data_IF_089424352985
#
_entry.id   IF_089424352985
#
_cell.length_a   1.000
_cell.length_b   1.000
_cell.length_c   1.000
_cell.angle_alpha   90.00
_cell.angle_beta   90.00
_cell.angle_gamma   90.00
#
_symmetry.space_group_name_H-M   'P 1'
#
loop_
_entity.id
_entity.type
_entity.pdbx_description
1 polymer ?
#
# COMPACT_ATOMS: atom_id res chain seq x y z
N UNK A 1 13.15 20.58 -13.23
CA UNK A 1 13.04 19.59 -14.39
C UNK A 1 11.85 19.43 -14.98
N UNK A 2 11.75 19.10 -16.34
CA UNK A 2 10.54 18.99 -16.99
C UNK A 2 9.93 17.32 -16.41
N UNK A 3 8.63 17.34 -16.23
CA UNK A 3 8.23 15.83 -15.40
C UNK A 3 7.94 15.36 -16.55
N UNK A 4 7.78 15.87 -18.10
CA UNK A 4 6.99 15.17 -19.39
C UNK A 4 8.94 15.15 -20.20
N UNK A 5 9.64 14.03 -19.75
CA UNK A 5 10.85 13.65 -20.67
C UNK A 5 10.94 12.96 -21.69
N UNK A 6 9.66 12.40 -22.00
CA UNK A 6 9.40 11.69 -23.37
C UNK A 6 10.59 10.20 -23.47
N UNK A 7 11.28 10.03 -22.27
CA UNK A 7 12.24 8.96 -22.55
C UNK A 7 11.55 7.58 -22.38
N UNK A 8 10.34 7.78 -22.09
CA UNK A 8 9.55 6.60 -22.08
C UNK A 8 8.28 6.23 -22.95
N UNK A 9 8.39 7.02 -24.17
CA UNK A 9 7.20 7.19 -25.08
C UNK A 9 7.33 5.75 -26.00
N UNK A 10 8.83 4.85 -26.24
CA UNK A 10 8.90 4.01 -26.70
C UNK A 10 8.54 2.46 -26.06
N UNK A 11 8.00 2.74 -24.92
CA UNK A 11 7.42 1.51 -24.05
C UNK A 11 8.22 1.00 -22.97
N UNK A 12 9.48 2.03 -22.74
CA UNK A 12 10.31 1.68 -21.44
C UNK A 12 9.98 2.42 -20.37
N UNK A 13 10.74 2.56 -19.38
CA UNK A 13 10.55 3.08 -18.06
C UNK A 13 12.18 2.39 -17.33
N UNK A 14 12.75 3.60 -16.46
CA UNK A 14 13.67 3.44 -15.54
C UNK A 14 13.79 3.15 -14.84
N UNK A 15 13.82 2.04 -13.71
CA UNK A 15 13.80 1.61 -12.23
C UNK A 15 15.08 2.57 -11.37
N UNK A 16 14.41 2.83 -10.28
CA UNK A 16 14.63 3.47 -9.06
C UNK A 16 16.50 3.75 -9.34
N UNK A 17 17.11 2.49 -9.08
CA UNK A 17 18.54 2.27 -9.56
C UNK A 17 19.13 2.28 -11.14
N UNK A 18 18.04 2.70 -12.06
CA UNK A 18 18.66 3.59 -13.30
C UNK A 18 18.69 2.46 -14.14
N UNK A 19 18.17 0.95 -13.97
CA UNK A 19 17.70 0.11 -14.86
C UNK A 19 16.91 0.16 -15.93
N UNK A 20 17.37 0.17 -17.65
CA UNK A 20 15.95 0.37 -18.27
C UNK A 20 15.01 -1.09 -18.54
N UNK A 21 13.61 -1.07 -18.64
CA UNK A 21 13.06 -2.09 -18.44
C UNK A 21 11.89 -1.95 -19.16
N UNK A 22 11.12 -2.60 -20.12
CA UNK A 22 9.43 -2.29 -19.92
C UNK A 22 8.31 -2.04 -19.56
N UNK A 23 7.79 -0.92 -19.68
CA UNK A 23 6.65 -0.69 -18.90
C UNK A 23 5.66 -1.77 -18.19
N UNK A 24 5.61 -2.75 -19.10
CA UNK A 24 4.66 -3.54 -18.46
C UNK A 24 5.52 -4.90 -17.40
N UNK A 25 6.49 -4.82 -17.63
CA UNK A 25 7.32 -5.40 -16.78
C UNK A 25 6.54 -5.89 -15.27
N UNK A 26 6.26 -7.50 -14.76
CA UNK A 26 5.91 -7.62 -13.49
C UNK A 26 6.43 -6.62 -12.60
N UNK A 27 8.08 -5.87 -12.76
CA UNK A 27 8.42 -5.27 -11.66
C UNK A 27 7.82 -3.92 -11.51
N UNK A 28 7.15 -3.32 -12.41
CA UNK A 28 6.98 -2.32 -13.07
C UNK A 28 4.98 -2.21 -12.33
N UNK A 29 4.73 -3.20 -12.59
CA UNK A 29 3.06 -3.23 -12.46
C UNK A 29 3.31 -3.78 -10.78
N UNK A 30 4.24 -4.72 -10.01
CA UNK A 30 4.08 -4.54 -8.88
C UNK A 30 4.11 -2.99 -8.44
N UNK A 31 5.12 -2.06 -8.35
CA UNK A 31 5.26 -1.05 -7.80
C UNK A 31 4.41 -0.58 -8.22
N UNK A 32 3.96 0.13 -9.33
CA UNK A 32 2.60 1.09 -9.74
C UNK A 32 1.06 0.73 -9.00
N UNK A 33 1.27 -1.15 -8.94
CA UNK A 33 0.11 -1.35 -8.09
C UNK A 33 0.06 -0.35 -6.71
N UNK A 34 1.44 -0.44 -5.78
CA UNK A 34 1.31 0.20 -4.63
C UNK A 34 0.66 2.04 -4.91
N UNK A 35 1.34 2.45 -5.78
CA UNK A 35 1.06 3.92 -6.20
C UNK A 35 -0.28 4.30 -6.11
N UNK A 36 -1.19 3.24 -6.53
CA UNK A 36 -2.85 2.85 -6.90
C UNK A 36 -3.42 2.88 -5.19
N UNK A 37 -2.38 1.64 -4.41
CA UNK A 37 -3.00 1.68 -3.01
C UNK A 37 -2.84 3.38 -2.47
N UNK A 38 -1.67 4.30 -2.41
CA UNK A 38 -1.73 5.58 -2.24
C UNK A 38 -2.18 6.32 -2.43
N UNK A 39 -3.25 6.38 -3.83
CA UNK A 39 -4.10 7.08 -4.53
C UNK A 39 -5.31 6.72 -3.46
N UNK A 40 -5.45 5.69 -3.33
CA UNK A 40 -6.78 5.54 -2.36
C UNK A 40 -6.93 5.84 -1.24
N UNK A 41 -5.84 5.38 -0.64
CA UNK A 41 -5.61 6.07 0.65
C UNK A 41 -5.48 7.84 1.02
N UNK A 42 -5.47 8.41 -0.32
CA UNK A 42 -4.54 9.64 -0.57
C UNK A 42 -6.31 10.32 -0.24
N UNK A 43 -7.54 9.71 -1.10
CA UNK A 43 -8.95 10.16 -1.03
C UNK A 43 -9.96 9.58 0.14
N UNK A 44 -9.17 8.59 0.64
CA UNK A 44 -9.67 8.48 2.35
C UNK A 44 -9.24 9.42 3.12
N UNK A 45 -8.11 9.84 3.26
CA UNK A 45 -7.45 10.73 3.87
C UNK A 45 -8.33 12.12 3.49
N UNK A 46 -8.26 12.29 2.42
CA UNK A 46 -8.68 14.06 2.51
C UNK A 46 -10.81 14.05 2.99
N UNK A 47 -11.49 12.59 2.28
CA UNK A 47 -12.68 12.50 3.08
C UNK A 47 -12.88 12.40 4.54
N UNK A 48 -11.97 11.79 5.58
CA UNK A 48 -12.21 11.63 6.91
C UNK A 48 -12.46 13.37 7.38
N UNK A 49 -13.22 13.03 8.33
CA UNK A 49 -13.12 14.55 9.59
C UNK A 49 -12.52 14.09 10.85
N UNK A 50 -12.01 12.87 11.20
CA UNK A 50 -11.70 12.44 11.90
C UNK A 50 -9.56 12.52 11.98
N UNK A 51 -9.51 13.27 13.16
CA UNK A 51 -7.70 13.64 13.04
C UNK A 51 -7.03 12.65 13.04
N UNK A 52 -7.18 11.40 13.76
CA UNK A 52 -6.72 10.19 14.02
C UNK A 52 -6.64 9.33 12.95
N UNK A 53 -7.31 9.36 12.08
CA UNK A 53 -7.99 8.39 10.92
C UNK A 53 -6.64 9.28 10.08
N UNK A 54 -6.63 10.38 9.82
CA UNK A 54 -5.74 10.94 8.45
C UNK A 54 -4.90 11.10 9.01
N UNK A 55 -3.77 10.97 10.63
CA UNK A 55 -2.76 10.55 10.74
C UNK A 55 -2.35 9.01 10.48
N UNK A 56 -3.22 8.16 11.08
CA UNK A 56 -2.90 6.98 10.33
C UNK A 56 -2.54 6.74 9.21
N UNK A 57 -3.65 7.35 8.25
CA UNK A 57 -3.69 6.95 7.13
C UNK A 57 -2.16 7.65 6.33
N UNK A 58 -2.11 9.01 6.75
CA UNK A 58 -0.50 9.81 6.70
C UNK A 58 0.69 9.20 6.63
N UNK A 59 0.48 8.40 8.01
CA UNK A 59 1.65 7.40 7.89
C UNK A 59 1.57 6.19 7.56
N UNK A 60 0.71 5.55 6.43
CA UNK A 60 1.01 4.61 5.91
C UNK A 60 0.89 5.12 4.41
N UNK A 61 0.68 6.31 4.05
CA UNK A 61 1.11 6.58 2.69
C UNK A 61 2.91 7.28 2.97
N UNK A 62 3.45 7.62 3.56
CA UNK A 62 4.58 7.27 3.79
C UNK A 62 5.36 5.90 4.04
N UNK A 63 4.64 5.40 4.77
CA UNK A 63 5.31 3.42 4.69
C UNK A 63 5.32 3.09 3.29
N UNK A 64 4.24 3.30 2.30
CA UNK A 64 4.34 2.73 1.53
C UNK A 64 5.30 3.14 0.54
N UNK A 65 5.81 4.37 0.65
CA UNK A 65 6.84 5.30 -0.17
C UNK A 65 8.08 4.10 -0.23
N UNK A 66 8.44 3.67 0.91
CA UNK A 66 9.47 2.85 1.13
C UNK A 66 9.28 1.60 0.72
N UNK A 67 7.95 1.02 0.42
CA UNK A 67 7.62 -0.28 -0.14
C UNK A 67 7.84 -0.28 -1.70
N UNK A 68 7.14 0.90 -2.37
CA UNK A 68 7.72 1.00 -3.45
C UNK A 68 9.30 0.86 -3.80
N UNK A 69 9.83 1.92 -2.84
CA UNK A 69 10.82 2.14 -3.69
C UNK A 69 12.15 1.04 -3.52
N UNK A 70 11.68 0.13 -2.36
CA UNK A 70 12.14 -1.73 -2.61
C UNK A 70 11.79 -1.94 -4.03
N UNK A 71 10.36 -2.26 -4.08
CA UNK A 71 9.89 -2.98 -5.20
C UNK A 71 10.51 -2.20 -6.65
N UNK A 72 10.43 -0.93 -7.03
CA UNK A 72 11.56 -0.26 -7.84
C UNK A 72 12.88 -0.51 -7.97
N UNK A 73 13.22 -1.22 -6.86
CA UNK A 73 15.00 -0.82 -6.62
C UNK A 73 15.45 -2.66 -7.33
N UNK A 74 16.58 -2.80 -7.96
CA UNK A 74 17.49 -4.06 -7.64
C UNK A 74 18.79 -4.10 -7.50
N UNK A 75 19.32 -5.08 -6.63
CA UNK A 75 20.30 -5.03 -5.55
C UNK A 75 20.73 -4.07 -4.58
N UNK A 76 19.58 -3.70 -3.85
CA UNK A 76 19.77 -2.69 -2.88
C UNK A 76 19.58 -3.45 -1.45
N UNK A 77 19.78 -2.77 -0.62
CA UNK A 77 19.47 -3.20 0.72
C UNK A 77 17.65 -3.43 0.90
N UNK A 78 16.92 -3.87 1.58
CA UNK A 78 15.73 -3.64 2.04
C UNK A 78 15.71 -2.10 2.81
N UNK A 79 14.39 -1.62 2.27
CA UNK A 79 13.73 -0.73 3.08
C UNK A 79 12.61 -0.74 4.05
N UNK A 80 12.00 -1.85 3.73
CA UNK A 80 10.68 -2.17 4.81
C UNK A 80 11.56 -3.14 5.54
N UNK A 81 12.44 -3.14 6.98
CA UNK A 81 12.81 -4.20 7.83
C UNK A 81 11.67 -4.32 9.02
N UNK A 82 12.62 -5.27 9.40
CA UNK A 82 11.17 -6.01 10.77
C UNK A 82 10.43 -4.28 11.65
N UNK A 83 11.17 -3.94 11.63
CA UNK A 83 10.71 -2.08 12.46
C UNK A 83 9.13 -1.37 12.08
N UNK A 84 9.03 -1.81 10.44
CA UNK A 84 8.32 -1.62 9.59
C UNK A 84 6.93 -2.70 9.75
N UNK A 85 7.39 -3.94 9.57
CA UNK A 85 6.35 -4.70 10.30
C UNK A 85 5.88 -4.90 11.53
N UNK A 86 6.90 -4.39 12.61
CA UNK A 86 6.41 -4.41 13.95
C UNK A 86 5.98 -3.06 14.14
N UNK A 87 6.06 -2.10 13.45
CA UNK A 87 4.96 -0.49 13.57
C UNK A 87 3.05 -0.64 12.75
N UNK A 88 3.50 -1.46 11.82
CA UNK A 88 1.64 -2.52 11.31
C UNK A 88 1.38 -3.01 11.96
N UNK A 89 2.03 -3.96 12.94
CA UNK A 89 1.39 -5.06 13.85
C UNK A 89 1.14 -4.15 14.56
N UNK A 90 1.99 -3.49 15.35
CA UNK A 90 1.25 -2.31 16.74
C UNK A 90 0.24 -1.77 16.49
N UNK A 91 -0.12 -0.80 15.58
CA UNK A 91 -1.05 -0.42 15.00
C UNK A 91 -2.32 -1.06 14.59
N UNK A 92 -2.26 -1.87 14.30
CA UNK A 92 -3.68 -3.27 14.07
C UNK A 92 -3.69 -3.69 15.73
N UNK A 93 -3.32 -3.81 16.30
CA UNK A 93 -3.11 -4.01 18.22
C UNK A 93 -3.98 -3.27 18.85
N UNK A 94 -3.78 -2.02 18.55
CA UNK A 94 -4.37 -0.53 19.08
C UNK A 94 -5.57 -0.29 18.33
N UNK A 95 -5.49 -0.62 17.19
CA UNK A 95 -7.28 -0.35 16.55
C UNK A 95 -8.10 -1.71 17.33
N UNK A 96 -7.69 -2.83 16.99
CA UNK A 96 -8.65 -4.02 17.63
C UNK A 96 -9.06 -4.02 18.67
N UNK A 97 -7.78 -3.54 19.50
CA UNK A 97 -8.12 -2.93 21.24
C UNK A 97 -9.41 -2.33 21.48
N UNK A 98 -9.66 -1.46 20.42
CA UNK A 98 -10.86 -0.35 20.46
C UNK A 98 -11.96 -0.65 19.87
N UNK A 99 -12.18 -1.69 18.83
CA UNK A 99 -13.61 -2.03 18.02
C UNK A 99 -14.13 -3.39 18.71
N UNK A 100 -15.74 -3.08 18.87
CA UNK A 100 -15.98 -4.08 18.90
C UNK A 100 -15.89 -5.23 18.22
N UNK A 101 -16.25 -6.52 18.56
CA UNK A 101 -16.29 -7.66 18.38
C UNK A 101 -16.63 -7.87 16.85
N UNK A 102 -16.12 -8.57 15.95
CA UNK A 102 -17.08 -8.50 14.56
C UNK A 102 -18.17 -9.61 14.65
N UNK A 103 -19.52 -10.16 14.51
CA UNK A 103 -20.21 -10.82 14.59
C UNK A 103 -20.99 -10.80 13.03
N UNK A 104 -20.34 -10.17 11.99
CA UNK A 104 -21.09 -10.66 10.53
C UNK A 104 -19.78 -10.02 9.69
N UNK A 105 -20.10 -10.12 8.29
CA UNK A 105 -19.47 -9.26 7.27
C UNK A 105 -20.18 -8.08 7.25
N UNK A 106 -19.08 -7.09 6.75
CA UNK A 106 -19.74 -5.92 6.92
C UNK A 106 -19.52 -5.43 5.27
N UNK A 107 -21.02 -4.83 4.65
CA UNK A 107 -21.14 -4.26 3.40
C UNK A 107 -20.25 -3.05 3.45
N UNK A 108 -19.00 -2.66 2.88
CA UNK A 108 -18.33 -1.29 2.37
C UNK A 108 -19.27 -0.31 2.24
N UNK A 109 -18.63 0.63 2.59
CA UNK A 109 -19.14 2.38 2.08
C UNK A 109 -20.45 2.84 2.74
N UNK A 110 -20.37 2.88 4.07
CA UNK A 110 -21.04 3.79 5.15
C UNK A 110 -20.74 5.05 4.97
N UNK A 111 -19.57 5.39 5.27
CA UNK A 111 -18.97 6.52 5.07
C UNK A 111 -17.85 6.88 3.53
N UNK A 112 -18.19 7.78 3.15
CA UNK A 112 -16.58 8.68 2.05
C UNK A 112 -15.33 7.54 2.41
N UNK A 113 -15.12 8.09 3.73
CA UNK A 113 -13.83 7.73 3.90
C UNK A 113 -13.75 6.38 4.05
N UNK A 114 -15.02 5.29 4.91
CA UNK A 114 -14.66 3.99 4.86
C UNK A 114 -14.56 3.17 3.31
N UNK A 115 -15.56 3.84 2.44
CA UNK A 115 -15.28 3.33 1.26
C UNK A 115 -13.77 3.67 0.69
N UNK A 116 -13.22 4.27 0.61
CA UNK A 116 -12.12 4.95 0.02
C UNK A 116 -10.92 3.47 0.54
N UNK A 117 -11.50 3.40 2.08
CA UNK A 117 -10.26 2.94 2.76
C UNK A 117 -10.64 0.79 2.24
N UNK A 118 -12.11 0.64 1.83
CA UNK A 118 -12.10 -0.45 1.43
C UNK A 118 -11.53 -0.52 -0.21
N UNK A 119 -11.73 0.77 -0.96
CA UNK A 119 -10.73 0.12 -2.57
C UNK A 119 -9.51 -0.01 -1.71
N UNK A 120 -8.74 0.85 -1.00
CA UNK A 120 -7.19 0.83 -0.88
C UNK A 120 -7.22 -0.70 -0.24
N UNK A 121 -7.88 -1.13 0.35
CA UNK A 121 -7.51 -2.66 0.97
C UNK A 121 -8.03 -3.90 0.33
N UNK A 122 -9.05 -3.69 -1.12
CA UNK A 122 -8.66 -4.60 -2.31
C UNK A 122 -7.60 -4.43 -3.33
N UNK A 123 -7.18 -3.01 -3.46
CA UNK A 123 -5.84 -2.73 -4.72
C UNK A 123 -4.82 -3.38 -3.42
N UNK A 124 -4.65 -2.91 -2.40
CA UNK A 124 -3.62 -4.14 -1.72
C UNK A 124 -3.47 -5.37 -1.93
N UNK A 125 -4.59 -6.52 -1.88
CA UNK A 125 -4.48 -7.56 -2.10
C UNK A 125 -4.32 -7.58 -3.63
N UNK A 126 -4.73 -7.10 -4.32
CA UNK A 126 -4.32 -6.94 -6.08
C UNK A 126 -2.77 -6.67 -6.13
N UNK A 127 -2.07 -5.57 -4.80
CA UNK A 127 -0.94 -5.49 -5.20
C UNK A 127 -0.01 -6.91 -4.83
N UNK A 128 -0.37 -7.27 -3.59
CA UNK A 128 0.26 -8.37 -2.94
C UNK A 128 0.10 -9.37 -4.35
N UNK A 129 -0.68 -10.21 -4.97
CA UNK A 129 -1.10 -10.87 -5.96
C UNK A 129 -0.17 -10.56 -7.12
N UNK A 130 0.28 -9.05 -7.37
CA UNK A 130 1.37 -8.67 -8.56
C UNK A 130 2.87 -8.80 -8.01
N UNK A 131 3.24 -8.67 -6.44
CA UNK A 131 4.25 -9.02 -5.86
C UNK A 131 4.69 -10.35 -5.95
N UNK A 132 3.57 -11.09 -5.72
CA UNK A 132 3.59 -12.92 -5.93
C UNK A 132 3.79 -13.10 -7.47
N UNK A 133 3.74 -12.52 -8.25
CA UNK A 133 3.85 -12.89 -9.62
C UNK A 133 5.11 -12.52 -10.36
N UNK A 134 5.72 -11.24 -9.95
CA UNK A 134 7.60 -10.72 -9.76
C UNK A 134 7.96 -11.83 -9.17
N UNK A 135 7.69 -11.95 -7.49
CA UNK A 135 8.57 -13.06 -6.99
C UNK A 135 9.21 -14.40 -7.81
N UNK A 136 7.98 -14.94 -8.43
CA UNK A 136 8.48 -15.77 -9.07
C UNK A 136 9.48 -15.62 -10.51
N UNK A 137 9.96 -14.55 -10.67
CA UNK A 137 10.81 -14.93 -11.95
C UNK A 137 11.97 -13.41 -11.11
N UNK A 138 11.62 -12.74 -10.10
CA UNK A 138 13.06 -12.09 -9.87
C UNK A 138 12.88 -12.17 -8.17
N UNK A 139 13.81 -11.93 -7.67
CA UNK A 139 14.22 -11.36 -6.00
C UNK A 139 13.03 -10.69 -5.46
N UNK A 140 12.77 -11.11 -4.88
CA UNK A 140 11.48 -9.62 -4.31
C UNK A 140 11.61 -10.23 -2.47
N UNK A 141 11.91 -8.95 -1.73
CA UNK A 141 12.23 -9.24 0.01
C UNK A 141 10.65 -9.74 0.54
N UNK A 142 10.94 -10.88 1.45
CA UNK A 142 9.80 -11.65 2.12
C UNK A 142 9.35 -10.61 2.96
N UNK A 143 9.69 -9.24 3.68
CA UNK A 143 8.84 -8.58 4.72
C UNK A 143 8.33 -7.36 3.13
N UNK A 144 8.34 -7.45 2.27
CA UNK A 144 7.52 -6.68 1.57
C UNK A 144 6.26 -7.50 1.22
N UNK A 145 6.45 -8.60 1.38
CA UNK A 145 4.83 -9.35 0.91
C UNK A 145 3.99 -9.77 2.20
N UNK A 146 4.72 -9.78 3.66
CA UNK A 146 4.33 -9.63 4.69
C UNK A 146 3.72 -8.31 5.30
N UNK A 147 4.21 -6.84 4.93
CA UNK A 147 4.11 -5.52 4.96
C UNK A 147 2.53 -5.53 4.22
N UNK A 148 2.36 -6.17 2.63
CA UNK A 148 1.05 -6.09 1.91
C UNK A 148 -0.12 -6.71 2.70
N UNK A 149 0.00 -7.71 3.43
CA UNK A 149 -0.55 -8.86 3.71
C UNK A 149 -1.27 -8.09 4.80
N UNK A 150 -0.49 -7.74 5.90
CA UNK A 150 -0.72 -6.80 7.19
C UNK A 150 -1.33 -5.20 6.90
N UNK A 151 -0.72 -4.81 5.42
CA UNK A 151 -1.65 -3.33 5.36
C UNK A 151 -3.13 -3.38 5.02
N UNK A 152 -3.49 -4.90 4.29
CA UNK A 152 -4.50 -4.68 3.59
C UNK A 152 -5.38 -5.43 4.79
N UNK A 153 -4.83 -5.87 5.59
CA UNK A 153 -5.65 -6.22 7.52
C UNK A 153 -5.93 -4.76 7.90
N UNK A 154 -5.02 -3.86 7.76
CA UNK A 154 -4.93 -2.29 8.60
C UNK A 154 -6.24 -2.07 7.97
N UNK A 155 -6.14 -1.78 6.25
CA UNK A 155 -7.17 -1.30 5.96
C UNK A 155 -8.55 -1.24 5.90
N UNK A 156 -8.74 -2.66 6.38
CA UNK A 156 -10.01 -2.82 6.99
C UNK A 156 -10.25 -2.24 8.13
N UNK A 157 -9.19 -2.33 9.41
CA UNK A 157 -9.61 -1.95 10.78
C UNK A 157 -9.95 -0.44 10.55
N UNK A 158 -9.04 0.30 9.80
CA UNK A 158 -9.06 1.62 9.55
C UNK A 158 -10.83 2.05 9.16
N UNK A 159 -11.09 1.09 8.18
CA UNK A 159 -12.43 1.44 7.51
C UNK A 159 -13.56 0.84 8.84
N UNK A 160 -13.66 0.31 9.77
CA UNK A 160 -14.06 -0.49 10.65
C UNK A 160 -13.90 1.25 12.12
N UNK A 161 -12.53 1.52 12.20
CA UNK A 161 -12.27 2.75 12.88
C UNK A 161 -12.98 4.11 12.61
N UNK A 162 -13.12 4.17 11.17
CA UNK A 162 -13.93 5.47 10.57
C UNK A 162 -15.02 5.48 10.57
N UNK A 163 -15.74 4.53 10.45
CA UNK A 163 -17.52 3.94 10.85
C UNK A 163 -17.83 3.90 11.97
N UNK A 164 -17.11 3.62 13.07
CA UNK A 164 -17.63 3.48 14.40
C UNK A 164 -17.42 5.31 15.33
N UNK A 165 -18.86 5.38 15.31
CA UNK A 165 -19.70 6.53 15.82
C UNK A 165 -18.86 6.93 16.79
#
# INVERSE_FOLDING_TARGET
MSICTKTGDKGETSLYTGQRVDKNSPRVEAYGSVDEINSALALARASSQKEKIKENIKFLQEMNMALMADLASINTQPRIQQKEIDMIENLIDEIEAVLPPLTAFIVPGQTLCGSFLDLARTATRRAERRVLDLAQQEMVFDRNRLYLNRLSDLCFLLMRLEELN
#
